data_IF_933221127896
#
_entry.id   IF_933221127896
#
_cell.length_a   1.000
_cell.length_b   1.000
_cell.length_c   1.000
_cell.angle_alpha   90.00
_cell.angle_beta   90.00
_cell.angle_gamma   90.00
#
_symmetry.space_group_name_H-M   'P 1'
#
loop_
_entity.id
_entity.type
_entity.pdbx_description
1 polymer ?
#
# COMPACT_ATOMS: atom_id res chain seq x y z
N UNK A 1 18.32 -2.81 -4.17
CA UNK A 1 19.09 -2.28 -3.97
C UNK A 1 19.90 -2.88 -2.32
N UNK A 2 21.10 -2.39 -1.82
CA UNK A 2 21.60 -3.25 -0.85
C UNK A 2 22.03 -2.06 0.20
N UNK A 3 22.12 -1.70 1.20
CA UNK A 3 22.37 -0.80 2.04
C UNK A 3 23.85 -1.27 3.18
N UNK A 4 24.32 -0.11 3.26
CA UNK A 4 25.73 -0.54 3.85
C UNK A 4 26.99 -0.81 3.45
N UNK A 5 26.85 -0.47 1.86
CA UNK A 5 28.04 -0.50 0.89
C UNK A 5 28.90 0.18 0.85
N UNK A 6 30.50 0.23 1.10
CA UNK A 6 31.46 0.97 1.01
C UNK A 6 31.00 2.27 0.18
N UNK A 7 31.60 3.35 0.22
CA UNK A 7 31.34 4.94 0.33
C UNK A 7 29.51 5.42 -0.22
N UNK A 8 28.81 4.05 0.08
CA UNK A 8 27.67 4.40 0.29
C UNK A 8 27.21 4.83 1.33
N UNK A 9 26.67 6.02 1.74
CA UNK A 9 25.77 6.79 3.24
C UNK A 9 24.59 6.84 3.04
N UNK A 10 24.07 7.58 3.82
CA UNK A 10 22.39 7.62 4.03
C UNK A 10 21.77 8.21 2.94
N UNK A 11 22.44 9.86 2.56
CA UNK A 11 21.61 10.58 1.89
C UNK A 11 21.92 9.97 0.33
N UNK A 12 23.40 9.31 -0.16
CA UNK A 12 23.35 8.88 -1.88
C UNK A 12 22.38 7.70 -1.50
N UNK A 13 22.27 6.52 -0.34
CA UNK A 13 21.31 5.55 0.04
C UNK A 13 19.42 6.36 -1.10
N UNK A 14 19.31 7.35 0.04
CA UNK A 14 17.94 7.71 -0.05
C UNK A 14 17.82 8.46 -1.66
N UNK A 15 18.44 9.03 -2.06
CA UNK A 15 18.67 9.24 -4.08
C UNK A 15 18.76 8.00 -4.30
N UNK A 16 19.39 6.97 -4.39
CA UNK A 16 18.86 6.04 -5.06
C UNK A 16 18.18 5.40 -5.32
N UNK A 17 17.19 5.03 -3.66
CA UNK A 17 15.80 4.70 -3.86
C UNK A 17 14.88 5.60 -4.28
N UNK A 18 15.04 6.75 -4.55
CA UNK A 18 13.95 7.52 -5.20
C UNK A 18 14.35 7.55 -6.61
N UNK A 19 15.63 7.38 -7.08
CA UNK A 19 15.76 6.93 -8.71
C UNK A 19 14.96 5.90 -8.80
N UNK A 20 14.83 4.62 -8.37
CA UNK A 20 14.51 3.39 -8.54
C UNK A 20 13.11 3.34 -8.33
N UNK A 21 12.77 3.86 -7.24
CA UNK A 21 10.90 3.75 -6.98
C UNK A 21 10.16 4.66 -8.00
N UNK A 22 10.58 5.12 -8.49
CA UNK A 22 10.45 6.75 -9.64
C UNK A 22 10.01 5.37 -11.05
N UNK A 23 10.44 4.59 -11.47
CA UNK A 23 10.15 3.92 -12.69
C UNK A 23 8.84 2.73 -11.79
N UNK A 24 8.64 2.90 -10.76
CA UNK A 24 6.98 2.34 -10.41
C UNK A 24 6.77 0.97 -10.63
N UNK A 25 8.22 0.70 -10.22
CA UNK A 25 8.30 -1.46 -10.05
C UNK A 25 7.47 -2.35 -9.32
N UNK A 26 7.11 -3.09 -9.74
CA UNK A 26 5.83 -4.30 -9.13
C UNK A 26 6.70 -4.57 -7.52
N UNK A 27 7.63 -5.08 -7.38
CA UNK A 27 8.45 -4.74 -5.74
C UNK A 27 9.74 -4.19 -6.23
N UNK A 28 10.37 -3.66 -5.23
CA UNK A 28 11.29 -2.93 -4.57
C UNK A 28 12.26 -3.50 -3.16
N UNK A 29 13.13 -4.85 -4.07
CA UNK A 29 13.66 -5.31 -2.93
C UNK A 29 14.73 -4.28 -2.02
N UNK A 30 15.02 -3.82 -1.14
CA UNK A 30 15.60 -2.95 -0.49
C UNK A 30 16.26 -4.36 0.70
N UNK A 31 17.55 -4.46 0.54
CA UNK A 31 18.10 -5.21 1.53
C UNK A 31 19.90 -5.18 2.13
N UNK A 32 20.18 -5.15 3.22
CA UNK A 32 21.72 -5.31 3.80
C UNK A 32 22.94 -5.74 3.44
N UNK A 33 23.76 -5.10 3.54
CA UNK A 33 25.22 -6.02 3.00
C UNK A 33 25.10 -6.97 3.95
N UNK A 34 25.75 -7.92 3.54
CA UNK A 34 26.24 -9.53 4.67
C UNK A 34 27.85 -9.61 4.55
N UNK A 35 28.09 -9.63 5.40
CA UNK A 35 30.03 -9.97 5.13
C UNK A 35 30.31 -11.60 5.22
N UNK A 36 30.84 -11.95 4.42
CA UNK A 36 30.77 -13.58 4.29
C UNK A 36 32.24 -13.48 4.12
N UNK A 37 32.68 -14.70 4.86
CA UNK A 37 34.24 -15.12 5.43
C UNK A 37 34.95 -15.04 3.80
N UNK A 38 36.30 -14.52 3.63
CA UNK A 38 36.74 -14.88 2.51
C UNK A 38 36.18 -14.33 1.59
N UNK A 39 35.39 -13.17 1.69
CA UNK A 39 35.18 -12.28 0.50
C UNK A 39 36.40 -11.22 0.25
N UNK A 40 35.87 -10.21 -0.76
CA UNK A 40 37.13 -9.06 -0.60
C UNK A 40 36.51 -8.34 0.60
N UNK A 41 35.25 -7.65 0.73
CA UNK A 41 34.90 -7.39 1.72
C UNK A 41 35.15 -7.69 3.37
N UNK A 42 35.62 -8.82 3.98
CA UNK A 42 35.68 -9.76 4.52
C UNK A 42 36.99 -9.07 4.88
N UNK A 43 38.58 -9.76 4.01
CA UNK A 43 39.54 -8.64 4.11
C UNK A 43 39.88 -7.14 4.08
N UNK A 44 39.11 -6.50 3.59
CA UNK A 44 38.90 -5.02 3.59
C UNK A 44 38.13 -4.02 4.36
N UNK A 45 37.32 -5.02 5.80
CA UNK A 45 36.31 -4.81 6.83
C UNK A 45 36.94 -3.49 7.81
N UNK A 46 38.36 -3.59 8.35
CA UNK A 46 38.80 -2.77 8.58
C UNK A 46 38.99 -1.35 7.51
N UNK A 47 39.70 -1.15 6.77
CA UNK A 47 39.79 0.05 5.89
C UNK A 47 38.70 0.64 5.47
N UNK A 48 37.32 -0.22 5.52
CA UNK A 48 35.74 0.79 4.98
C UNK A 48 35.25 0.94 6.80
N UNK A 49 35.88 0.53 8.06
CA UNK A 49 35.44 0.41 9.10
C UNK A 49 33.81 -0.13 9.39
N UNK A 50 33.85 -1.63 8.59
CA UNK A 50 32.70 -2.17 8.23
C UNK A 50 32.89 -2.65 9.61
N UNK A 51 31.63 -2.75 10.51
CA UNK A 51 31.09 -3.47 11.85
C UNK A 51 29.72 -4.57 11.46
N UNK A 52 29.89 -5.67 11.81
CA UNK A 52 28.96 -6.48 11.06
C UNK A 52 28.64 -7.55 12.49
N UNK A 53 27.54 -8.65 12.41
CA UNK A 53 27.28 -8.82 13.37
C UNK A 53 28.03 -10.28 13.53
N UNK A 54 28.68 -11.11 14.28
CA UNK A 54 29.17 -11.93 14.69
C UNK A 54 28.87 -13.60 14.24
N UNK A 55 27.24 -13.52 14.09
CA UNK A 55 26.19 -14.29 13.63
C UNK A 55 25.91 -14.60 12.09
N UNK A 56 25.29 -15.32 11.84
CA UNK A 56 25.28 -15.83 10.60
C UNK A 56 23.36 -15.00 10.31
N UNK A 57 23.63 -14.27 9.83
CA UNK A 57 23.54 -13.71 8.45
C UNK A 57 24.79 -12.68 8.39
N UNK A 58 25.80 -12.51 9.09
CA UNK A 58 26.89 -11.35 9.16
C UNK A 58 26.27 -10.18 8.49
N UNK A 59 25.26 -9.50 9.08
CA UNK A 59 24.82 -8.31 8.27
C UNK A 59 25.48 -7.25 9.41
N UNK A 60 25.96 -6.74 7.96
CA UNK A 60 26.47 -5.03 8.28
C UNK A 60 25.75 -4.65 8.93
N UNK A 61 26.51 -3.87 10.82
CA UNK A 61 25.37 -3.18 11.65
C UNK A 61 25.84 -1.36 11.65
N UNK A 62 27.25 -1.10 10.72
CA UNK A 62 27.45 0.28 10.41
C UNK A 62 28.62 0.27 9.54
N UNK A 63 29.27 1.18 9.15
CA UNK A 63 30.61 1.29 8.21
C UNK A 63 30.74 2.67 8.29
N UNK A 64 32.21 3.11 8.22
CA UNK A 64 32.46 4.41 7.98
C UNK A 64 31.38 5.42 7.27
N UNK A 65 30.60 4.85 6.35
CA UNK A 65 29.73 5.57 5.54
C UNK A 65 28.51 6.03 6.01
N UNK A 66 28.01 5.26 6.84
CA UNK A 66 26.43 5.10 7.34
C UNK A 66 26.71 4.31 9.23
N UNK A 67 25.74 5.11 9.73
CA UNK A 67 25.98 4.98 10.91
C UNK A 67 25.47 4.21 11.92
N UNK A 68 25.21 3.44 12.73
CA UNK A 68 24.48 2.01 12.95
C UNK A 68 22.60 2.69 13.13
N UNK A 69 22.85 4.37 13.64
CA UNK A 69 21.23 4.71 13.36
C UNK A 69 20.20 5.16 12.08
N UNK A 70 21.48 5.43 11.21
CA UNK A 70 21.00 5.45 10.01
C UNK A 70 20.57 4.18 9.35
N UNK A 71 21.49 2.89 10.08
CA UNK A 71 21.06 1.57 9.33
C UNK A 71 19.81 1.78 9.87
N UNK A 72 19.24 1.70 11.23
CA UNK A 72 18.21 0.95 11.91
C UNK A 72 17.19 1.89 11.24
N UNK A 73 16.83 3.33 10.81
CA UNK A 73 15.98 4.21 9.77
C UNK A 73 15.67 2.91 8.54
N UNK A 74 17.04 2.74 7.92
CA UNK A 74 16.85 2.37 6.60
C UNK A 74 16.21 1.18 6.80
N UNK A 75 16.38 -0.05 8.08
CA UNK A 75 15.38 -1.27 8.13
C UNK A 75 13.64 -1.04 8.19
N UNK A 76 13.85 0.16 9.22
CA UNK A 76 11.95 1.10 9.29
C UNK A 76 11.87 1.37 7.83
N UNK A 77 12.44 1.41 7.07
CA UNK A 77 11.86 1.63 5.66
C UNK A 77 11.60 0.35 4.74
N UNK A 78 12.43 -0.70 4.66
CA UNK A 78 12.68 -1.59 4.29
C UNK A 78 10.97 -2.47 4.48
N UNK A 79 10.78 -2.72 6.06
CA UNK A 79 9.70 -2.76 6.47
C UNK A 79 8.25 -2.27 5.75
N UNK A 80 8.56 -1.21 5.82
CA UNK A 80 7.66 -0.46 5.59
C UNK A 80 7.40 -0.89 3.47
N UNK A 81 7.65 -0.56 3.25
CA UNK A 81 7.96 -0.81 1.35
C UNK A 81 7.57 -2.14 1.60
N UNK A 82 8.05 -3.24 2.22
CA UNK A 82 7.46 -5.05 2.15
C UNK A 82 5.97 -4.52 2.21
N UNK A 83 5.54 -4.59 3.51
CA UNK A 83 4.33 -4.16 4.35
C UNK A 83 3.44 -3.38 3.50
N UNK A 84 3.46 -2.17 2.68
CA UNK A 84 2.93 -1.53 1.78
C UNK A 84 2.49 -1.12 0.66
N UNK A 85 4.01 -1.20 0.06
CA UNK A 85 4.08 -1.16 -1.68
C UNK A 85 4.79 -2.28 -2.26
N UNK A 86 5.43 -3.63 -1.76
CA UNK A 86 5.37 -4.50 -2.29
C UNK A 86 4.39 -5.55 -1.95
N UNK A 87 3.17 -5.22 -0.73
CA UNK A 87 2.36 -6.17 -0.68
C UNK A 87 0.95 -5.94 -2.05
N UNK A 88 1.39 -4.69 -2.47
CA UNK A 88 0.35 -4.55 -3.97
C UNK A 88 -0.78 -3.60 -3.18
N UNK A 89 -1.48 -3.74 -1.92
CA UNK A 89 -2.67 -3.99 -1.56
C UNK A 89 -3.14 -2.19 -1.18
N UNK A 90 -2.09 -1.32 -1.22
CA UNK A 90 -2.56 0.06 -0.94
C UNK A 90 -1.72 0.63 -2.27
N UNK A 91 -1.91 0.53 -3.33
CA UNK A 91 -1.29 1.20 -4.27
C UNK A 91 -2.12 2.63 -4.44
N UNK A 92 -3.10 2.74 -4.18
CA UNK A 92 -3.98 4.18 -4.84
C UNK A 92 -3.36 4.91 -3.42
N UNK A 93 -3.62 4.40 -2.09
CA UNK A 93 -3.43 5.68 -0.97
C UNK A 93 -2.00 5.83 -0.74
N UNK A 94 -1.17 4.79 -1.38
CA UNK A 94 0.52 5.03 -1.69
C UNK A 94 0.51 6.01 -2.66
N UNK A 95 0.37 5.92 -3.06
CA UNK A 95 0.29 6.91 -4.51
C UNK A 95 -0.34 8.65 -3.90
N UNK A 96 -1.39 8.53 -3.89
CA UNK A 96 -1.73 9.78 -3.20
C UNK A 96 -0.77 10.10 -2.10
N UNK A 97 -0.41 9.69 -0.73
CA UNK A 97 0.23 9.87 0.57
C UNK A 97 1.80 9.81 -0.14
N UNK A 98 2.03 9.68 -1.05
CA UNK A 98 3.55 9.68 -1.85
C UNK A 98 3.74 11.68 -2.21
N UNK A 99 2.56 12.10 -3.16
CA UNK A 99 2.32 13.21 -3.12
C UNK A 99 2.29 14.48 -2.14
N UNK A 100 1.93 14.09 -0.73
CA UNK A 100 2.13 14.88 0.33
C UNK A 100 3.26 14.68 0.76
N UNK A 101 4.34 14.37 0.46
CA UNK A 101 5.68 14.04 1.01
C UNK A 101 6.74 14.94 0.01
N UNK A 102 7.91 15.19 0.38
CA UNK A 102 9.03 15.47 -0.76
C UNK A 102 9.21 14.21 -1.37
N UNK A 103 9.62 13.12 -1.24
CA UNK A 103 9.71 11.98 -2.24
C UNK A 103 9.26 10.59 -1.41
N UNK A 104 9.19 9.60 -2.20
CA UNK A 104 8.86 8.21 -1.31
C UNK A 104 9.65 7.85 -0.13
N UNK A 105 10.86 7.98 -0.08
CA UNK A 105 11.19 7.49 0.51
C UNK A 105 11.39 8.38 1.72
N UNK A 106 10.92 9.62 1.99
CA UNK A 106 10.62 10.54 3.43
C UNK A 106 9.40 10.30 3.76
N UNK A 107 8.19 9.50 2.97
CA UNK A 107 7.07 9.08 3.23
C UNK A 107 7.33 7.87 4.05
N UNK A 108 8.59 6.86 3.54
CA UNK A 108 8.64 5.80 4.36
C UNK A 108 9.18 5.66 5.70
N UNK A 109 10.26 6.94 5.41
CA UNK A 109 10.91 7.32 6.59
C UNK A 109 9.91 7.42 7.83
N UNK A 110 9.17 8.24 7.60
CA UNK A 110 8.07 8.92 8.44
C UNK A 110 6.69 8.17 9.02
N UNK A 111 6.58 6.91 8.22
CA UNK A 111 5.98 5.65 8.09
C UNK A 111 6.45 4.76 9.44
N UNK A 112 8.08 4.72 9.12
CA UNK A 112 8.69 3.65 9.80
C UNK A 112 8.76 4.32 11.06
N UNK A 113 9.16 5.27 11.36
CA UNK A 113 9.64 6.42 12.40
C UNK A 113 8.12 5.99 13.49
N UNK A 114 6.69 6.32 12.56
CA UNK A 114 5.51 6.17 13.73
C UNK A 114 5.12 4.75 13.72
N UNK A 115 5.69 3.54 13.03
CA UNK A 115 5.54 2.34 13.43
C UNK A 115 6.32 1.94 14.56
N UNK A 116 7.46 2.28 14.42
CA UNK A 116 8.73 1.80 15.42
C UNK A 116 8.24 2.50 17.05
N UNK A 117 7.39 4.10 17.11
CA UNK A 117 7.16 4.78 18.20
C UNK A 117 5.49 4.38 18.73
N UNK A 118 5.11 3.38 17.88
CA UNK A 118 3.48 2.68 18.42
C UNK A 118 4.20 0.75 18.90
N UNK A 119 5.49 0.92 18.14
CA UNK A 119 5.70 -0.65 18.46
C UNK A 119 5.27 -1.95 18.38
N UNK A 120 4.55 -1.15 16.36
CA UNK A 120 3.67 -2.18 15.97
C UNK A 120 4.71 -3.28 15.52
N UNK A 121 6.03 -3.51 15.24
CA UNK A 121 6.82 -4.26 15.00
C UNK A 121 7.14 -5.51 15.91
N UNK A 122 6.48 -4.97 17.12
CA UNK A 122 6.56 -5.79 18.48
C UNK A 122 5.74 -7.33 18.65
N UNK A 123 4.45 -7.23 17.35
CA UNK A 123 3.79 -7.56 17.50
C UNK A 123 3.34 -8.21 15.81
N UNK A 124 2.22 -9.43 15.84
CA UNK A 124 1.67 -10.16 14.51
C UNK A 124 0.87 -9.21 14.63
N UNK A 125 0.34 -8.81 12.84
CA UNK A 125 -0.62 -8.15 12.60
C UNK A 125 -1.79 -8.73 11.41
N UNK A 126 -2.60 -8.57 11.46
CA UNK A 126 -3.41 -9.89 10.57
C UNK A 126 -3.78 -8.33 9.30
N UNK A 127 -3.65 -8.62 7.91
CA UNK A 127 -3.20 -7.82 7.42
C UNK A 127 -4.69 -6.66 7.30
N UNK A 128 -5.80 -6.56 7.39
CA UNK A 128 -7.22 -5.53 7.89
C UNK A 128 -6.21 -4.70 8.90
N UNK A 129 -5.06 -4.65 9.23
CA UNK A 129 -4.65 -3.76 10.74
C UNK A 129 -4.12 -2.31 10.14
N UNK A 130 -3.85 -2.97 8.87
CA UNK A 130 -2.65 -2.09 8.51
C UNK A 130 -3.27 -1.01 7.36
N UNK A 131 -4.36 -1.04 7.20
CA UNK A 131 -5.46 -0.08 6.52
C UNK A 131 -5.75 1.07 7.94
N UNK A 132 -5.81 0.59 8.91
CA UNK A 132 -6.10 1.01 10.01
C UNK A 132 -5.03 2.37 10.49
N UNK A 133 -3.78 1.28 10.46
CA UNK A 133 -2.42 1.99 11.13
C UNK A 133 -1.87 2.91 9.62
N UNK A 134 -2.30 2.84 8.33
CA UNK A 134 -1.89 3.68 7.41
C UNK A 134 -2.99 4.70 7.55
N UNK A 135 -4.51 4.93 7.84
CA UNK A 135 -5.30 6.15 8.39
C UNK A 135 -4.65 6.87 9.48
N UNK A 136 -4.57 5.92 10.32
CA UNK A 136 -3.91 6.68 11.37
C UNK A 136 -2.77 7.72 11.58
N UNK A 137 -1.89 6.97 10.67
CA UNK A 137 -0.55 7.44 10.65
C UNK A 137 -0.62 8.95 9.83
N UNK A 138 -1.35 8.82 8.82
CA UNK A 138 -2.12 9.80 7.76
C UNK A 138 -2.88 11.00 9.12
N UNK A 139 -3.47 10.34 9.68
CA UNK A 139 -4.39 11.91 10.82
C UNK A 139 -3.18 12.88 10.81
N UNK A 140 -2.01 12.81 10.89
CA UNK A 140 -0.59 13.77 11.77
C UNK A 140 -0.28 14.31 10.54
N UNK A 141 -0.86 14.30 9.09
CA UNK A 141 -0.44 14.45 8.29
C UNK A 141 -1.10 16.28 7.87
N UNK A 142 -0.97 17.33 8.00
CA UNK A 142 -2.01 18.58 7.93
C UNK A 142 -2.39 18.60 6.52
N UNK A 143 -1.45 18.03 5.61
CA UNK A 143 -1.98 18.63 3.77
C UNK A 143 -2.88 17.29 3.53
N UNK A 144 -3.31 16.39 4.28
CA UNK A 144 -3.79 15.20 4.12
C UNK A 144 -5.35 15.42 3.99
N UNK A 145 -6.11 15.29 3.02
CA UNK A 145 -7.29 14.92 2.90
C UNK A 145 -7.77 13.47 3.21
N UNK A 146 -8.20 13.51 4.55
CA UNK A 146 -8.35 12.31 5.23
C UNK A 146 -9.77 11.55 4.70
N UNK A 147 -10.88 12.57 4.66
CA UNK A 147 -11.60 11.80 3.44
C UNK A 147 -11.61 11.34 2.55
N UNK A 148 -10.68 12.00 1.62
CA UNK A 148 -10.25 11.10 0.10
C UNK A 148 -9.37 10.08 1.07
N UNK A 149 -8.53 9.86 1.65
CA UNK A 149 -7.62 9.05 2.16
C UNK A 149 -8.45 7.64 2.24
N UNK A 150 -9.21 7.89 3.15
CA UNK A 150 -10.53 7.02 3.62
C UNK A 150 -11.11 5.95 2.32
N UNK A 151 -11.20 7.08 1.32
CA UNK A 151 -11.95 6.42 0.33
C UNK A 151 -10.84 5.65 -0.60
N UNK A 152 -9.63 6.00 -0.79
CA UNK A 152 -8.37 5.32 -1.34
C UNK A 152 -8.24 4.10 -0.75
N UNK A 153 -8.74 3.64 1.18
CA UNK A 153 -8.13 2.62 1.53
C UNK A 153 -9.52 1.59 1.55
N UNK A 154 -10.83 2.37 1.63
CA UNK A 154 -11.51 1.22 1.03
C UNK A 154 -11.96 0.79 -0.67
N UNK A 155 -11.29 1.74 -1.93
CA UNK A 155 -10.66 0.97 -2.85
C UNK A 155 -10.02 0.07 -2.79
N UNK A 156 -8.42 0.29 -2.43
CA UNK A 156 -7.73 -0.41 -2.38
C UNK A 156 -7.82 -1.88 -1.35
N UNK A 157 -8.93 -1.90 -0.18
CA UNK A 157 -9.64 -3.01 0.68
C UNK A 157 -10.21 -3.79 -0.71
N UNK A 158 -11.56 -3.13 -1.24
CA UNK A 158 -12.18 -3.93 -1.88
C UNK A 158 -11.77 -4.46 -3.21
N UNK A 159 -10.93 -4.36 -3.80
CA UNK A 159 -9.77 -4.39 -4.75
C UNK A 159 -8.70 -6.15 -3.94
N UNK A 160 -8.73 -6.27 -3.01
CA UNK A 160 -8.11 -7.26 -2.81
C UNK A 160 -9.14 -8.53 -1.66
N UNK A 161 -9.81 -8.02 -1.15
CA UNK A 161 -10.54 -8.57 0.25
C UNK A 161 -12.20 -8.63 -0.58
N UNK A 162 -12.64 -9.70 -0.17
CA UNK A 162 -14.28 -9.44 -0.16
C UNK A 162 -14.85 -9.51 1.15
N UNK A 163 -14.83 -8.18 1.96
CA UNK A 163 -15.57 -7.37 2.93
C UNK A 163 -16.49 -7.68 3.27
N UNK A 164 -17.05 -8.25 3.96
CA UNK A 164 -18.35 -8.06 4.00
C UNK A 164 -19.56 -7.09 4.85
N UNK A 165 -18.48 -6.30 5.72
CA UNK A 165 -19.07 -4.87 6.40
C UNK A 165 -17.69 -3.80 6.46
N UNK A 166 -17.54 -2.76 5.36
CA UNK A 166 -16.36 -1.69 6.07
C UNK A 166 -16.60 -1.23 7.26
N UNK A 167 -15.61 -0.93 7.73
CA UNK A 167 -15.43 -0.56 9.22
C UNK A 167 -16.20 0.95 8.83
N UNK A 168 -16.71 1.50 10.26
CA UNK A 168 -17.28 2.27 10.02
C UNK A 168 -15.85 3.91 9.90
N UNK A 169 -15.01 3.50 10.43
CA UNK A 169 -14.18 4.33 10.69
C UNK A 169 -13.31 4.77 9.17
N UNK A 170 -13.93 4.13 8.26
CA UNK A 170 -13.43 4.42 6.80
C UNK A 170 -15.02 5.18 5.64
N UNK A 171 -16.04 5.37 6.76
CA UNK A 171 -17.38 5.95 6.17
C UNK A 171 -17.23 7.47 5.86
N UNK A 172 -17.58 7.55 4.79
CA UNK A 172 -17.73 9.27 4.01
C UNK A 172 -18.96 9.07 3.49
N UNK A 173 -19.88 8.43 3.35
CA UNK A 173 -21.36 8.55 2.83
C UNK A 173 -21.82 7.51 3.00
N UNK A 174 -23.28 7.99 3.64
CA UNK A 174 -24.67 7.14 3.90
C UNK A 174 -24.72 6.21 2.61
N UNK A 175 -23.72 4.79 2.25
CA UNK A 175 -24.52 3.85 1.47
C UNK A 175 -25.63 3.46 1.49
N UNK A 176 -26.84 3.51 2.42
CA UNK A 176 -27.77 2.29 2.30
C UNK A 176 -28.87 3.28 1.08
N UNK A 177 -28.66 4.45 0.96
CA UNK A 177 -29.86 5.54 -0.51
C UNK A 177 -29.28 4.79 -1.24
N UNK A 178 -28.11 4.29 -1.30
CA UNK A 178 -27.80 4.24 -3.24
C UNK A 178 -27.42 2.26 -3.12
N UNK A 179 -27.22 1.49 -2.36
CA UNK A 179 -27.49 0.28 -2.34
C UNK A 179 -28.82 -0.43 -2.49
N UNK A 180 -29.84 0.02 -2.17
CA UNK A 180 -30.83 0.13 -2.09
C UNK A 180 -31.15 -0.42 -3.86
N UNK A 181 -31.57 1.08 -4.17
CA UNK A 181 -31.64 1.00 -5.80
C UNK A 181 -31.11 0.64 -6.69
N UNK A 182 -29.44 0.21 -6.56
CA UNK A 182 -28.65 -0.74 -7.50
C UNK A 182 -29.37 -1.95 -7.06
N UNK A 183 -29.15 -2.93 -5.98
CA UNK A 183 -29.68 -3.97 -6.08
C UNK A 183 -30.76 -4.49 -6.41
N UNK A 184 -31.79 -3.68 -6.98
CA UNK A 184 -32.73 -3.68 -7.42
C UNK A 184 -32.69 -4.31 -8.95
N UNK A 185 -31.68 -2.45 -9.68
CA UNK A 185 -31.45 -2.59 -10.98
C UNK A 185 -30.66 -4.07 -11.23
N UNK A 186 -29.82 -4.05 -10.49
CA UNK A 186 -28.76 -5.03 -11.00
C UNK A 186 -29.63 -6.78 -11.19
N UNK A 187 -30.81 -6.63 -10.54
CA UNK A 187 -31.88 -7.79 -11.12
C UNK A 187 -32.26 -7.57 -12.56
N UNK A 188 -32.59 -6.37 -13.03
CA UNK A 188 -33.08 -6.51 -14.52
C UNK A 188 -32.06 -6.48 -15.68
N UNK A 189 -32.42 -7.60 -16.49
CA UNK A 189 -31.50 -8.08 -17.44
C UNK A 189 -31.01 -7.06 -18.35
N UNK A 190 -32.04 -6.15 -18.57
CA UNK A 190 -31.46 -5.09 -19.62
C UNK A 190 -30.50 -3.91 -18.52
N UNK A 191 -30.93 -3.81 -17.51
CA UNK A 191 -29.89 -2.85 -16.84
C UNK A 191 -28.75 -3.42 -16.70
N UNK A 192 -27.93 -5.21 -16.69
CA UNK A 192 -26.62 -5.01 -16.49
C UNK A 192 -26.02 -4.98 -18.11
N UNK A 193 -26.97 -5.34 -19.25
CA UNK A 193 -25.94 -5.38 -19.89
C UNK A 193 -24.73 -4.52 -20.36
N UNK A 194 -25.05 -3.29 -20.05
CA UNK A 194 -24.02 -1.63 -19.99
C UNK A 194 -22.91 -2.69 -19.84
N UNK A 195 -22.52 -3.55 -18.52
CA UNK A 195 -21.29 -3.90 -17.90
C UNK A 195 -20.61 -5.29 -18.87
N UNK A 196 -21.04 -4.98 -19.98
CA UNK A 196 -20.67 -6.53 -20.69
C UNK A 196 -21.30 -7.59 -20.81
N UNK A 197 -21.09 -8.73 -21.70
CA UNK A 197 -21.62 -9.95 -22.02
C UNK A 197 -21.16 -10.69 -21.03
N UNK A 198 -19.82 -10.78 -20.68
CA UNK A 198 -19.24 -11.31 -19.50
C UNK A 198 -20.10 -11.73 -18.13
N UNK A 199 -20.22 -10.00 -17.91
CA UNK A 199 -20.61 -9.94 -16.73
C UNK A 199 -21.90 -10.52 -16.32
N UNK A 200 -23.09 -10.21 -17.89
CA UNK A 200 -23.68 -10.82 -17.81
C UNK A 200 -24.45 -12.35 -17.78
N UNK A 201 -23.81 -13.12 -18.01
CA UNK A 201 -23.63 -14.29 -17.98
C UNK A 201 -23.19 -14.70 -16.68
N UNK A 202 -22.31 -13.94 -15.69
CA UNK A 202 -22.15 -14.57 -14.52
C UNK A 202 -23.27 -14.14 -13.52
N UNK A 203 -24.14 -13.48 -13.65
CA UNK A 203 -25.20 -12.77 -12.81
C UNK A 203 -26.42 -12.99 -12.59
N UNK A 204 -26.70 -14.55 -13.88
CA UNK A 204 -27.97 -14.68 -14.32
C UNK A 204 -27.91 -16.06 -13.54
N UNK A 205 -26.80 -16.81 -13.08
CA UNK A 205 -26.57 -17.89 -12.16
C UNK A 205 -26.76 -17.66 -10.85
N UNK A 206 -27.24 -17.24 -9.80
CA UNK A 206 -27.25 -17.18 -8.38
C UNK A 206 -26.10 -16.50 -8.11
N UNK A 207 -25.31 -15.71 -8.27
CA UNK A 207 -24.32 -15.13 -7.98
C UNK A 207 -23.84 -13.78 -7.49
N UNK A 208 -25.03 -13.47 -6.89
CA UNK A 208 -25.21 -11.70 -6.57
C UNK A 208 -24.29 -11.88 -5.03
N UNK A 209 -24.06 -12.75 -4.12
CA UNK A 209 -23.63 -13.17 -3.10
C UNK A 209 -21.63 -12.96 -3.24
N UNK A 210 -21.56 -12.92 -4.48
CA UNK A 210 -19.90 -12.61 -4.80
C UNK A 210 -19.84 -11.42 -5.52
N UNK A 211 -20.71 -10.09 -4.84
CA UNK A 211 -20.80 -9.08 -5.32
C UNK A 211 -20.95 -8.29 -4.31
N UNK A 212 -19.97 -6.83 -4.54
CA UNK A 212 -20.03 -5.89 -3.59
C UNK A 212 -20.08 -4.45 -4.53
N UNK A 213 -21.32 -3.55 -4.03
CA UNK A 213 -21.35 -2.21 -4.50
C UNK A 213 -20.99 -1.27 -3.41
N UNK A 214 -20.37 -0.47 -4.34
CA UNK A 214 -19.82 0.46 -3.07
C UNK A 214 -19.91 2.17 -3.64
N UNK A 215 -20.31 2.85 -3.12
CA UNK A 215 -19.82 4.27 -3.17
C UNK A 215 -19.12 5.54 -2.99
N UNK A 216 -18.36 6.37 -3.97
CA UNK A 216 -17.47 6.79 -3.67
C UNK A 216 -17.82 8.04 -3.87
N UNK A 217 -17.40 9.06 -2.85
CA UNK A 217 -17.70 10.48 -2.94
C UNK A 217 -16.71 11.23 -3.56
N UNK A 218 -15.61 10.49 -3.83
CA UNK A 218 -14.35 11.48 -4.56
C UNK A 218 -13.90 10.10 -5.68
N UNK A 219 -13.78 10.83 -6.78
CA UNK A 219 -12.79 10.36 -8.06
C UNK A 219 -11.66 9.65 -7.62
N UNK A 220 -11.49 7.80 -7.63
CA UNK A 220 -10.52 7.37 -7.25
C UNK A 220 -9.43 7.46 -7.72
N UNK A 221 -8.94 8.13 -8.97
CA UNK A 221 -7.98 8.27 -9.68
C UNK A 221 -6.97 9.64 -9.57
N UNK A 222 -7.77 10.72 -8.58
CA UNK A 222 -7.36 11.62 -8.42
C UNK A 222 -8.03 12.60 -7.72
N UNK A 223 -7.48 13.43 -6.58
CA UNK A 223 -8.35 14.09 -5.26
C UNK A 223 -8.93 15.06 -6.10
N UNK A 224 -10.57 14.46 -6.18
CA UNK A 224 -11.97 15.44 -6.83
C UNK A 224 -13.11 14.75 -6.29
N UNK A 225 -13.60 15.91 -5.37
CA UNK A 225 -14.85 15.75 -5.23
C UNK A 225 -15.84 15.71 -6.42
N UNK A 226 -16.79 14.92 -6.42
CA UNK A 226 -17.60 14.53 -7.60
C UNK A 226 -18.72 14.92 -7.22
N UNK A 227 -19.99 15.62 -7.94
CA UNK A 227 -20.88 16.09 -8.16
C UNK A 227 -22.17 15.41 -7.63
N UNK A 228 -21.64 13.60 -7.96
CA UNK A 228 -22.76 12.80 -7.77
C UNK A 228 -21.64 11.52 -7.00
N UNK A 229 -22.38 11.02 -6.19
CA UNK A 229 -21.28 9.70 -5.60
C UNK A 229 -21.31 8.78 -6.49
N UNK A 230 -19.58 7.96 -7.20
CA UNK A 230 -19.72 7.06 -8.27
C UNK A 230 -19.78 5.87 -7.71
N UNK A 231 -20.71 4.82 -8.14
CA UNK A 231 -21.25 3.61 -7.74
C UNK A 231 -20.42 2.79 -8.31
N UNK A 232 -19.25 1.87 -7.82
CA UNK A 232 -18.65 0.81 -7.80
C UNK A 232 -19.39 -0.59 -7.62
N UNK A 233 -18.88 -1.37 -8.86
CA UNK A 233 -19.20 -2.68 -8.65
C UNK A 233 -18.16 -4.07 -8.59
N UNK A 234 -17.81 -4.54 -7.27
CA UNK A 234 -16.68 -5.27 -7.17
C UNK A 234 -17.11 -6.97 -7.16
N UNK A 235 -16.63 -7.24 -8.46
CA UNK A 235 -17.51 -8.99 -8.64
C UNK A 235 -15.93 -10.03 -7.99
N UNK A 236 -16.11 -10.33 -6.85
CA UNK A 236 -15.43 -11.54 -6.58
C UNK A 236 -15.61 -12.75 -7.26
N UNK A 237 -16.20 -13.06 -8.29
CA UNK A 237 -16.57 -14.38 -9.27
C UNK A 237 -15.24 -14.94 -9.83
N UNK A 238 -14.32 -14.06 -9.84
CA UNK A 238 -12.87 -15.10 -10.40
C UNK A 238 -12.05 -15.87 -9.86
N UNK A 239 -12.21 -17.00 -10.60
CA UNK A 239 -11.14 -17.50 -9.79
C UNK A 239 -9.88 -17.04 -9.67
N UNK A 240 -8.66 -17.55 -8.51
CA UNK A 240 -7.53 -17.20 -8.18
C UNK A 240 -6.79 -15.23 -8.25
N UNK A 241 -8.22 -15.06 -6.82
CA UNK A 241 -7.60 -13.47 -6.86
C UNK A 241 -8.08 -12.53 -7.39
N UNK A 242 -8.47 -12.60 -8.65
CA UNK A 242 -8.55 -11.70 -9.45
C UNK A 242 -10.29 -10.86 -9.25
N UNK A 243 -10.09 -9.97 -9.11
CA UNK A 243 -11.29 -8.98 -9.34
C UNK A 243 -11.90 -8.20 -10.24
N UNK A 244 -12.83 -8.08 -10.61
CA UNK A 244 -13.36 -6.88 -11.69
C UNK A 244 -14.10 -6.17 -11.37
N UNK A 245 -13.73 -4.78 -11.38
CA UNK A 245 -14.41 -3.43 -11.13
C UNK A 245 -15.41 -3.02 -12.02
N UNK A 246 -16.25 -2.70 -11.69
CA UNK A 246 -17.19 -1.75 -12.86
C UNK A 246 -17.77 -0.56 -12.33
N UNK A 247 -17.75 0.23 -13.46
CA UNK A 247 -18.40 1.67 -12.78
C UNK A 247 -19.83 1.85 -13.23
N UNK A 248 -20.81 2.50 -12.57
CA UNK A 248 -22.11 2.64 -12.88
C UNK A 248 -22.01 3.65 -13.29
N UNK A 249 -22.68 3.72 -14.35
CA UNK A 249 -23.27 4.61 -15.43
C UNK A 249 -23.47 5.91 -14.63
N UNK A 250 -23.41 7.21 -14.39
CA UNK A 250 -24.01 8.54 -14.12
C UNK A 250 -25.09 8.89 -14.85
N UNK A 251 -26.91 8.63 -15.20
CA UNK A 251 -27.16 9.23 -15.49
C UNK A 251 -27.64 10.32 -15.06
#
# INVERSE_FOLDING_TARGET
MIAGLPHEGYYSFKKSFNDVISVRPEQLQLGFLKVLKGSGLYFDSEKYGIVYKDEAPYEVLYTNYISYKEMQRLHLIEEMLEKYYNSRRFNSSIEYLFSLFKSPFDFFEKLGEYWEFNKYDEISHKKLIYYKHLLEFAQDINTCNIEYLKELLKWDMLNHENVKEIPSIYTTLDQTKYKTEVMNKIKNPQWIIQFGEEFVQKVSTQKFRSIHIEFFKYNIFKEELLAKPQGIIFDYTYGNNMIKTYFIPTN
#
